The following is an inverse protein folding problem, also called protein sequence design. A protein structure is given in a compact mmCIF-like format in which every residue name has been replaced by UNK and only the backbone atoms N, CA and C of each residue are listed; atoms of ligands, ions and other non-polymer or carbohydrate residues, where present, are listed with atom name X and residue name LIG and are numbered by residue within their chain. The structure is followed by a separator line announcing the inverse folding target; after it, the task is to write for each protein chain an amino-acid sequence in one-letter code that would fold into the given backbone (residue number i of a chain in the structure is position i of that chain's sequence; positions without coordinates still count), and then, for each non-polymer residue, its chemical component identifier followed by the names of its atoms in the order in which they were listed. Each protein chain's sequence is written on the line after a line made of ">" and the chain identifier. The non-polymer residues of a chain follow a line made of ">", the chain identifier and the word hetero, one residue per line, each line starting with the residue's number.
data_IF_724188356534
#
_entry.id   IF_724188356534
#
_cell.length_a   1.000
_cell.length_b   1.000
_cell.length_c   1.000
_cell.angle_alpha   90.00
_cell.angle_beta   90.00
_cell.angle_gamma   90.00
#
_symmetry.space_group_name_H-M   'P 1'
#
loop_
_entity.id
_entity.type
_entity.pdbx_description
1 polymer ?
#
# COMPACT_ATOMS: atom_id res chain seq x y z
N UNK A 1 -6.28 -25.13 -4.86
CA UNK A 1 -7.27 -24.35 -3.13
C UNK A 1 -6.65 -23.78 -2.53
N UNK A 2 -5.86 -23.91 -2.35
CA UNK A 2 -4.83 -22.80 -1.22
C UNK A 2 -4.68 -21.17 -1.57
N UNK A 3 -3.87 -21.81 -2.96
CA UNK A 3 -3.51 -20.31 -3.79
C UNK A 3 -4.83 -19.79 -3.94
N UNK A 4 -6.29 -20.20 -4.02
CA UNK A 4 -7.26 -19.30 -4.18
C UNK A 4 -7.64 -18.98 -2.92
N UNK A 5 -7.57 -19.48 -1.98
CA UNK A 5 -8.20 -19.14 -1.06
C UNK A 5 -6.97 -17.87 -0.42
N UNK A 6 -5.44 -17.97 -0.70
CA UNK A 6 -4.67 -16.93 -0.31
C UNK A 6 -5.41 -15.75 -1.08
N UNK A 7 -5.33 -16.17 -2.41
CA UNK A 7 -5.99 -14.93 -3.33
C UNK A 7 -7.20 -14.07 -2.62
N UNK A 8 -8.26 -14.91 -2.29
CA UNK A 8 -9.14 -14.29 -1.63
C UNK A 8 -9.02 -13.19 -0.69
N UNK A 9 -7.71 -13.98 0.21
CA UNK A 9 -7.71 -13.14 1.84
C UNK A 9 -6.66 -12.07 1.35
N UNK A 10 -6.01 -12.22 0.14
CA UNK A 10 -5.05 -10.88 0.01
C UNK A 10 -6.17 -9.72 -0.55
N UNK A 11 -6.85 -9.82 -1.74
CA UNK A 11 -8.28 -9.25 -1.91
C UNK A 11 -8.64 -8.94 -0.83
N UNK A 12 -9.29 -9.41 0.71
CA UNK A 12 -10.41 -8.65 0.98
C UNK A 12 -9.45 -8.02 2.34
N UNK A 13 -8.29 -8.27 2.40
CA UNK A 13 -7.52 -7.55 3.62
C UNK A 13 -6.66 -6.70 2.59
N UNK A 14 -6.74 -6.05 1.26
CA UNK A 14 -6.44 -4.91 0.57
C UNK A 14 -7.33 -4.02 0.84
N UNK A 15 -8.80 -4.16 0.63
CA UNK A 15 -10.06 -4.30 0.84
C UNK A 15 -10.54 -3.05 2.23
N UNK A 16 -9.86 -4.04 2.91
CA UNK A 16 -10.24 -3.30 4.78
C UNK A 16 -8.85 -2.27 4.59
N UNK A 17 -7.58 -2.47 3.71
CA UNK A 17 -6.52 -1.57 4.19
C UNK A 17 -6.86 -0.46 3.44
N UNK A 18 -7.66 -0.58 2.27
CA UNK A 18 -8.14 0.71 2.08
C UNK A 18 -8.77 1.70 2.22
N UNK A 19 -9.84 1.08 3.56
CA UNK A 19 -10.32 1.76 4.76
C UNK A 19 -9.91 2.65 5.71
N UNK A 20 -8.65 2.18 5.89
CA UNK A 20 -7.67 2.97 6.82
C UNK A 20 -7.42 4.00 6.79
N UNK A 21 -6.98 4.64 8.18
CA UNK A 21 -6.26 6.75 7.93
C UNK A 21 -5.27 6.20 7.26
N UNK A 22 -4.54 7.30 7.27
CA UNK A 22 -3.59 7.51 5.91
C UNK A 22 -2.00 7.16 6.57
N UNK A 23 -2.08 7.16 7.74
CA UNK A 23 -0.71 6.34 8.52
C UNK A 23 -0.87 4.46 8.69
N UNK A 24 -2.02 3.89 9.03
CA UNK A 24 -2.30 3.11 8.80
C UNK A 24 -2.21 2.00 7.71
N UNK A 25 -3.21 2.86 6.91
CA UNK A 25 -3.25 2.52 5.75
C UNK A 25 -1.59 2.01 4.64
N UNK A 26 -1.33 3.33 5.25
CA UNK A 26 0.75 2.85 4.45
C UNK A 26 1.42 2.05 5.26
N UNK A 27 0.91 1.97 6.57
CA UNK A 27 1.64 0.70 7.01
C UNK A 27 1.21 -0.82 6.62
N UNK A 28 0.26 -1.18 6.84
CA UNK A 28 -1.04 -1.94 5.84
C UNK A 28 -0.88 -2.75 4.91
N UNK A 29 -0.34 -1.72 3.87
CA UNK A 29 0.00 -1.37 2.51
C UNK A 29 1.28 -2.02 2.26
N UNK A 30 2.43 -1.74 3.39
CA UNK A 30 3.88 -2.66 3.27
C UNK A 30 4.16 -3.76 3.74
N UNK A 31 2.64 -4.33 4.34
CA UNK A 31 3.05 -5.30 4.91
C UNK A 31 2.32 -5.97 4.46
N UNK A 32 1.37 -5.73 3.25
CA UNK A 32 0.36 -6.22 2.41
C UNK A 32 1.18 -7.14 0.86
N UNK A 33 2.46 -6.42 1.00
CA UNK A 33 3.46 -6.14 -0.24
C UNK A 33 3.99 -7.16 0.19
N UNK A 34 4.76 -7.06 1.19
CA UNK A 34 5.76 -7.68 1.89
C UNK A 34 5.31 -9.26 1.88
N UNK A 35 3.83 -9.78 2.31
CA UNK A 35 3.41 -10.73 2.42
C UNK A 35 3.05 -11.75 1.37
N UNK A 36 2.42 -10.48 0.21
CA UNK A 36 1.66 -11.25 -1.01
C UNK A 36 2.56 -11.43 -2.06
N UNK A 37 3.54 -9.89 -1.99
CA UNK A 37 4.21 -9.66 -3.78
C UNK A 37 5.63 -10.27 -3.69
N UNK A 38 6.18 -10.41 -2.28
CA UNK A 38 7.72 -10.78 -2.60
C UNK A 38 7.81 -11.41 -3.27
N UNK A 39 6.99 -12.55 -3.39
CA UNK A 39 7.81 -13.59 -4.33
C UNK A 39 6.94 -14.31 -5.62
N UNK A 40 5.49 -13.49 -5.65
CA UNK A 40 4.31 -13.42 -5.85
C UNK A 40 4.03 -11.98 -7.10
N UNK A 41 3.93 -12.21 -8.09
CA UNK A 41 2.90 -10.90 -8.91
C UNK A 41 1.65 -10.85 -8.75
N UNK A 42 0.58 -9.81 -8.98
CA UNK A 42 -0.35 -9.44 -8.61
C UNK A 42 -1.38 -10.60 -10.33
N UNK A 43 -0.36 -10.70 -11.35
CA UNK A 43 -0.97 -11.87 -12.39
C UNK A 43 -1.31 -13.46 -12.11
N UNK A 44 -0.60 -14.02 -11.22
CA UNK A 44 -0.35 -14.92 -10.53
C UNK A 44 -1.51 -15.40 -9.52
N UNK A 45 -2.24 -14.18 -9.03
CA UNK A 45 -3.15 -14.59 -8.39
C UNK A 45 -4.49 -15.12 -9.40
N UNK A 46 -4.90 -16.29 -8.16
CA UNK A 46 -5.71 -16.92 -8.40
C UNK A 46 -7.27 -16.32 -8.05
N UNK A 47 -7.95 -15.16 -8.89
CA UNK A 47 -8.93 -14.91 -8.51
C UNK A 47 -9.92 -14.78 -10.08
N UNK A 48 -11.26 -14.86 -10.07
CA UNK A 48 -12.34 -14.79 -10.98
C UNK A 48 -11.69 -13.05 -11.40
N UNK A 49 -12.29 -12.77 -12.86
CA UNK A 49 -12.07 -11.99 -13.79
C UNK A 49 -12.20 -10.92 -12.75
N UNK A 50 -13.35 -10.26 -12.66
CA UNK A 50 -14.10 -9.60 -11.72
C UNK A 50 -13.25 -8.78 -10.35
N UNK A 51 -13.13 -9.99 -9.53
CA UNK A 51 -12.35 -10.09 -8.28
C UNK A 51 -11.07 -9.63 -8.80
N UNK A 52 -10.35 -9.77 -9.73
CA UNK A 52 -8.84 -9.18 -10.11
C UNK A 52 -8.76 -8.34 -11.20
N UNK A 53 -9.90 -8.18 -11.79
CA UNK A 53 -9.68 -6.38 -11.98
C UNK A 53 -10.02 -5.26 -10.55
N UNK A 54 -10.55 -5.52 -9.40
CA UNK A 54 -10.83 -5.30 -8.29
C UNK A 54 -9.39 -5.08 -7.38
N UNK A 55 -8.43 -6.12 -7.21
CA UNK A 55 -7.85 -6.26 -6.79
C UNK A 55 -6.94 -5.25 -7.53
N UNK A 56 -6.48 -5.65 -8.77
CA UNK A 56 -5.66 -4.29 -9.64
C UNK A 56 -6.23 -2.96 -9.58
N UNK A 57 -7.25 -2.66 -9.26
CA UNK A 57 -7.62 -1.38 -9.33
C UNK A 57 -7.27 -0.40 -7.90
N UNK A 58 -7.73 -1.47 -6.90
CA UNK A 58 -7.36 -1.44 -5.33
C UNK A 58 -5.77 -1.02 -5.52
N UNK A 59 -4.87 -1.84 -6.02
CA UNK A 59 -3.34 -2.19 -5.89
C UNK A 59 -2.76 -1.03 -6.52
N UNK A 60 -3.53 -0.36 -7.78
CA UNK A 60 -3.17 0.94 -8.08
C UNK A 60 -3.07 1.77 -7.78
N UNK A 61 -4.68 2.24 -7.33
CA UNK A 61 -4.96 3.38 -6.20
C UNK A 61 -3.88 3.00 -5.58
N UNK A 62 -3.63 2.39 -4.36
CA UNK A 62 -3.02 2.90 -3.21
C UNK A 62 -1.52 2.65 -3.66
N UNK A 63 -0.91 2.13 -4.71
CA UNK A 63 0.56 2.68 -4.96
C UNK A 63 0.61 4.20 -4.95
N UNK A 64 -0.64 4.72 -5.65
CA UNK A 64 -0.05 5.74 -5.99
C UNK A 64 -0.68 7.19 -4.70
N UNK A 65 -1.05 6.54 -3.82
CA UNK A 65 -1.50 6.95 -2.52
C UNK A 65 0.14 7.04 -1.70
N UNK A 66 0.66 5.71 -1.85
CA UNK A 66 1.72 5.65 -1.40
C UNK A 66 2.44 6.83 -1.92
N UNK A 67 2.57 6.73 -3.26
CA UNK A 67 4.01 7.22 -3.43
C UNK A 67 3.27 8.79 -3.28
N UNK A 68 1.97 9.40 -2.77
CA UNK A 68 1.68 11.31 -2.45
C UNK A 68 2.38 10.79 -1.04
N UNK A 69 1.73 9.91 -0.11
CA UNK A 69 1.76 9.92 1.40
C UNK A 69 3.81 10.16 1.35
N UNK A 70 4.33 9.71 0.28
CA UNK A 70 6.02 9.43 0.83
C UNK A 70 6.32 10.87 0.35
N UNK A 71 6.22 11.22 -0.40
CA UNK A 71 6.30 12.56 -0.99
C UNK A 71 5.99 13.44 0.50
N UNK A 72 5.04 14.25 0.63
CA UNK A 72 4.53 14.39 1.28
C UNK A 72 5.22 14.10 3.01
N UNK A 73 5.39 12.77 3.20
CA UNK A 73 6.69 13.02 4.35
C UNK A 73 8.03 13.38 4.23
N UNK A 74 8.31 12.73 3.08
CA UNK A 74 9.48 13.84 2.95
C UNK A 74 9.72 15.29 2.71
N UNK A 75 8.81 15.90 2.07
CA UNK A 75 8.62 17.84 2.24
C UNK A 75 9.15 18.01 4.04
N UNK A 76 7.82 17.30 4.90
CA UNK A 76 7.53 17.40 5.60
C UNK A 76 9.15 17.43 6.83
N UNK A 77 9.63 16.50 6.63
CA UNK A 77 10.84 16.30 7.10
C UNK A 77 11.92 17.06 6.87
N UNK A 78 11.94 17.67 5.17
CA UNK A 78 12.72 18.92 4.94
C UNK A 78 12.63 19.95 5.22
N UNK A 79 11.09 20.14 5.56
CA UNK A 79 10.93 21.59 6.53
C UNK A 79 11.48 21.59 7.59
N UNK A 80 11.34 20.36 8.33
CA UNK A 80 11.74 20.23 9.78
C UNK A 80 13.61 20.78 9.69
N UNK A 81 14.21 20.13 8.80
CA UNK A 81 15.06 20.13 9.29
C UNK A 81 15.83 21.42 8.69
N UNK A 82 14.93 22.20 7.58
CA UNK A 82 15.64 23.94 7.54
C UNK A 82 15.23 24.95 9.21
N UNK A 83 13.83 24.64 9.63
CA UNK A 83 13.70 24.71 10.40
C UNK A 83 14.68 24.37 12.15
N UNK A 84 15.01 23.41 11.99
CA UNK A 84 16.02 23.49 12.84
C UNK A 84 17.00 23.84 12.87
N UNK A 85 17.46 23.87 11.38
CA UNK A 85 18.86 24.78 11.05
C UNK A 85 18.82 26.10 11.54
N UNK A 86 17.34 26.55 11.34
CA UNK A 86 17.13 28.45 11.42
C UNK A 86 17.36 28.42 13.06
N UNK A 87 16.62 27.47 13.77
CA UNK A 87 16.81 27.85 15.34
C UNK A 87 18.18 27.30 16.08
N UNK A 88 19.00 26.60 15.17
CA UNK A 88 20.02 26.41 15.94
C UNK A 88 21.46 27.40 15.79
N UNK A 89 21.07 28.52 14.86
CA UNK A 89 21.69 29.43 14.65
C UNK A 89 21.09 30.37 15.42
#
# INVERSE_FOLDING_TARGET
>A
MERRDRSLKALKELIYIDSLDSSDKANGLIRWFDTYLKEDSIENFDLELSDLKKLEELFFKNINFLKTHRENTRQELIKMQKMKRFLSN
#
